data_IF_945275370319
#
_entry.id   IF_945275370319
#
_cell.length_a   1.000
_cell.length_b   1.000
_cell.length_c   1.000
_cell.angle_alpha   90.00
_cell.angle_beta   90.00
_cell.angle_gamma   90.00
#
_symmetry.space_group_name_H-M   'P 1'
#
loop_
_entity.id
_entity.type
_entity.pdbx_description
1 polymer ?
#
# COMPACT_ATOMS: atom_id res chain seq x y z
N UNK A 1 -15.99 -1.01 21.60
CA UNK A 1 -14.41 -0.89 22.15
C UNK A 1 -13.91 -0.59 20.37
N UNK A 2 -13.41 0.40 19.95
CA UNK A 2 -13.20 0.39 18.62
C UNK A 2 -11.53 0.79 18.76
N UNK A 3 -10.51 0.04 18.45
CA UNK A 3 -8.88 0.60 18.15
C UNK A 3 -8.90 0.93 17.29
N UNK A 4 -7.79 2.93 17.18
CA UNK A 4 -7.27 2.99 15.87
C UNK A 4 -6.15 1.27 15.64
N UNK A 5 -5.80 1.72 14.08
CA UNK A 5 -5.17 0.42 13.52
C UNK A 5 -3.86 1.41 12.88
N UNK A 6 -3.09 1.75 13.12
CA UNK A 6 -1.54 1.83 12.59
C UNK A 6 -1.76 1.28 11.17
N UNK A 7 -1.06 2.56 9.53
CA UNK A 7 -0.60 1.79 8.49
C UNK A 7 0.23 1.76 8.01
N UNK A 8 0.87 0.53 7.32
CA UNK A 8 2.20 0.23 7.36
C UNK A 8 2.31 0.05 5.68
N UNK A 9 2.53 0.40 4.54
CA UNK A 9 2.73 0.47 3.15
C UNK A 9 4.21 -0.51 3.38
N UNK A 10 3.56 -1.81 2.66
CA UNK A 10 4.74 -2.61 1.81
C UNK A 10 4.72 -2.54 0.63
N UNK A 11 6.09 -2.36 0.11
CA UNK A 11 6.47 -1.88 -1.20
C UNK A 11 6.99 -3.34 -1.71
N UNK A 12 6.61 -4.16 -2.98
CA UNK A 12 7.25 -5.39 -3.43
C UNK A 12 8.47 -4.98 -4.40
N UNK A 13 9.59 -5.89 -4.59
CA UNK A 13 10.42 -5.28 -5.49
C UNK A 13 9.69 -5.71 -6.74
N UNK A 14 11.06 -5.78 -7.90
CA UNK A 14 10.57 -5.92 -9.14
C UNK A 14 10.21 -7.33 -9.53
N UNK A 15 9.84 -7.58 -11.01
CA UNK A 15 9.28 -9.28 -10.93
C UNK A 15 8.07 -9.88 -9.86
N UNK A 16 7.78 -8.85 -8.68
CA UNK A 16 6.72 -9.33 -7.76
C UNK A 16 5.29 -8.62 -7.44
N UNK A 17 4.69 -8.61 -8.14
CA UNK A 17 3.40 -8.11 -8.04
C UNK A 17 2.22 -8.88 -8.03
N UNK A 18 0.98 -9.12 -7.49
CA UNK A 18 -0.19 -9.73 -7.54
C UNK A 18 -0.08 -10.91 -6.79
N UNK A 19 -0.22 -12.15 -7.45
CA UNK A 19 -0.36 -13.35 -6.70
C UNK A 19 1.27 -13.45 -6.08
N UNK A 20 2.27 -12.91 -6.71
CA UNK A 20 3.45 -13.36 -6.10
C UNK A 20 4.18 -12.15 -5.42
N UNK A 21 3.46 -11.32 -5.03
CA UNK A 21 4.04 -10.62 -3.89
C UNK A 21 2.72 -11.11 -2.50
N UNK A 22 1.69 -11.83 -3.20
CA UNK A 22 0.80 -11.62 -1.49
C UNK A 22 1.72 -13.44 -1.16
N UNK A 23 1.78 -14.29 -1.89
CA UNK A 23 3.32 -15.52 -1.44
C UNK A 23 4.27 -15.38 -1.08
N UNK A 24 4.60 -14.02 -1.44
CA UNK A 24 5.86 -13.40 -0.87
C UNK A 24 5.79 -12.61 1.04
N UNK A 25 4.41 -11.74 0.69
CA UNK A 25 4.20 -11.36 2.23
C UNK A 25 3.77 -12.74 2.99
N UNK A 26 3.53 -13.62 2.99
CA UNK A 26 2.99 -14.77 3.73
C UNK A 26 4.20 -15.26 3.95
N UNK A 27 4.94 -15.57 3.61
CA UNK A 27 6.16 -15.93 3.83
C UNK A 27 6.91 -15.14 4.78
N UNK A 28 7.11 -13.98 4.48
CA UNK A 28 7.52 -12.73 5.58
C UNK A 28 7.37 -12.39 7.01
N UNK A 29 5.90 -13.21 7.32
CA UNK A 29 5.42 -13.33 8.25
C UNK A 29 5.02 -12.14 9.18
N UNK A 30 4.66 -10.75 7.74
CA UNK A 30 4.42 -9.71 7.81
C UNK A 30 2.70 -9.76 7.77
N UNK A 31 2.08 -10.49 7.83
CA UNK A 31 0.54 -10.16 7.85
C UNK A 31 0.16 -10.30 9.74
N UNK A 32 1.35 -11.75 10.30
CA UNK A 32 0.89 -12.18 11.53
C UNK A 32 1.39 -10.95 12.63
N UNK A 33 2.57 -10.20 12.16
CA UNK A 33 3.22 -9.18 12.78
C UNK A 33 2.50 -7.87 13.07
N UNK A 34 1.86 -7.76 11.77
CA UNK A 34 0.56 -7.00 11.94
C UNK A 34 -0.66 -7.22 12.56
N UNK A 35 -0.76 -8.19 12.54
CA UNK A 35 -2.62 -8.91 13.05
C UNK A 35 -2.06 -8.46 14.66
N UNK A 36 -0.92 -9.03 14.92
CA UNK A 36 -0.98 -8.72 16.34
C UNK A 36 -0.36 -7.27 17.28
N UNK A 37 -0.57 -6.41 16.16
CA UNK A 37 0.51 -5.18 16.45
C UNK A 37 -0.83 -4.12 16.23
N UNK A 38 -2.17 -4.49 15.91
CA UNK A 38 -3.36 -3.47 15.60
C UNK A 38 -2.82 -2.68 13.77
N UNK A 39 -2.14 -3.08 13.22
CA UNK A 39 -1.51 -2.78 12.03
C UNK A 39 -2.51 -3.11 10.59
N UNK A 40 -2.77 -2.12 9.84
CA UNK A 40 -3.25 -2.45 8.08
C UNK A 40 -1.94 -2.66 7.31
N UNK A 41 -1.57 -3.66 6.61
CA UNK A 41 -0.61 -3.50 5.58
C UNK A 41 -1.31 -3.51 4.56
N UNK A 42 -1.08 -2.33 3.57
CA UNK A 42 -0.97 -1.67 2.16
C UNK A 42 -0.40 -2.28 1.73
N UNK A 43 -0.42 -3.08 0.45
CA UNK A 43 -0.02 -3.57 -0.77
C UNK A 43 -0.40 -2.86 -1.83
N UNK A 44 0.16 -2.04 -2.13
CA UNK A 44 0.37 -1.31 -2.87
C UNK A 44 1.04 -2.23 -4.38
N UNK A 45 0.38 -1.84 -5.41
CA UNK A 45 1.02 -2.30 -6.42
C UNK A 45 1.16 -1.67 -8.33
N UNK A 46 2.82 -2.05 -8.48
CA UNK A 46 2.96 -1.34 -9.68
C UNK A 46 2.48 -2.23 -11.15
N UNK A 47 2.54 -1.55 -11.90
CA UNK A 47 2.03 -1.49 -13.02
C UNK A 47 3.42 -2.67 -14.10
N UNK A 48 2.58 -3.55 -14.59
CA UNK A 48 3.77 -4.03 -16.06
C UNK A 48 3.43 -3.10 -17.04
N UNK A 49 4.25 -2.86 -18.26
CA UNK A 49 4.63 -2.49 -19.20
C UNK A 49 5.48 -2.38 -19.77
N UNK A 50 5.34 -1.52 -20.92
CA UNK A 50 6.83 -1.13 -21.35
C UNK A 50 6.31 0.66 -21.35
N UNK A 51 7.92 1.19 -20.60
CA UNK A 51 9.24 0.71 -20.94
C UNK A 51 9.56 -0.46 -19.76
N UNK A 52 8.62 -0.48 -18.68
CA UNK A 52 9.09 -1.34 -17.59
C UNK A 52 8.34 -2.48 -17.27
N UNK A 53 9.09 -3.63 -17.96
CA UNK A 53 8.41 -4.89 -18.46
C UNK A 53 8.66 -5.76 -16.72
N UNK A 54 9.05 -5.31 -15.90
CA UNK A 54 9.64 -5.80 -14.68
C UNK A 54 8.87 -5.56 -13.62
N UNK A 55 7.95 -4.23 -13.89
CA UNK A 55 6.89 -4.15 -12.95
C UNK A 55 7.58 -3.56 -11.99
N UNK A 56 8.83 -2.45 -11.65
CA UNK A 56 9.27 -2.01 -11.04
C UNK A 56 8.76 -0.80 -10.10
N UNK A 57 8.89 -0.44 -9.09
CA UNK A 57 8.63 1.39 -8.71
C UNK A 57 9.51 1.70 -9.61
N UNK A 58 8.66 3.20 -10.13
CA UNK A 58 9.80 4.20 -10.28
C UNK A 58 10.58 4.88 -9.58
N UNK A 59 12.15 4.32 -10.07
CA UNK A 59 13.09 4.64 -9.19
C UNK A 59 14.32 5.45 -9.84
N UNK A 60 13.78 6.02 -11.34
CA UNK A 60 14.91 6.30 -12.03
C UNK A 60 14.06 7.69 -13.18
N UNK A 61 12.56 7.40 -12.78
CA UNK A 61 12.41 9.11 -13.54
C UNK A 61 11.33 8.58 -15.24
N UNK A 62 11.14 7.42 -14.74
CA UNK A 62 9.95 7.11 -15.67
C UNK A 62 8.89 7.56 -15.90
N UNK A 63 8.26 8.12 -14.61
CA UNK A 63 6.98 8.62 -14.38
C UNK A 63 7.11 10.06 -14.50
N UNK A 64 8.15 10.88 -14.71
CA UNK A 64 8.11 12.14 -14.96
C UNK A 64 9.55 13.20 -13.64
N UNK A 65 10.08 14.09 -13.66
CA UNK A 65 11.07 14.74 -12.77
C UNK A 65 10.98 14.69 -11.32
N UNK A 66 9.46 14.38 -11.28
CA UNK A 66 9.20 14.53 -9.81
C UNK A 66 8.88 13.37 -9.09
N UNK A 67 9.15 12.64 -9.96
CA UNK A 67 9.29 10.80 -9.55
C UNK A 67 9.47 10.43 -7.54
N UNK A 68 10.54 11.05 -7.57
CA UNK A 68 11.30 10.98 -6.17
C UNK A 68 10.79 11.99 -4.90
N UNK A 69 9.63 12.71 -5.15
CA UNK A 69 9.08 13.67 -4.29
C UNK A 69 7.53 13.45 -4.04
N UNK A 70 6.94 14.09 -3.53
CA UNK A 70 5.41 14.16 -2.55
C UNK A 70 4.61 14.23 -3.69
N UNK A 71 5.09 15.02 -5.49
CA UNK A 71 4.57 15.43 -6.09
C UNK A 71 4.42 14.63 -7.19
N UNK A 72 5.17 13.25 -7.04
CA UNK A 72 5.36 11.93 -7.91
C UNK A 72 4.39 11.27 -7.90
N UNK A 73 4.17 10.66 -9.35
CA UNK A 73 2.71 10.26 -9.57
C UNK A 73 2.54 8.77 -8.94
N UNK A 74 3.48 8.03 -9.04
CA UNK A 74 3.79 6.59 -8.05
C UNK A 74 3.79 7.04 -6.33
N UNK A 75 4.35 7.69 -5.61
CA UNK A 75 3.87 8.22 -4.87
C UNK A 75 2.67 9.04 -4.03
N UNK A 76 2.09 9.73 -5.23
CA UNK A 76 0.91 10.63 -4.58
C UNK A 76 -0.35 9.24 -4.53
N UNK A 77 0.18 8.38 -5.64
CA UNK A 77 -1.35 7.66 -5.64
C UNK A 77 -1.29 6.81 -4.61
N UNK A 78 0.26 5.97 -3.94
CA UNK A 78 0.16 5.80 -2.42
C UNK A 78 -0.36 6.50 -1.25
N UNK A 79 0.07 7.75 -1.45
CA UNK A 79 -0.54 8.83 -0.62
C UNK A 79 -1.55 8.55 -0.33
N UNK A 80 -2.43 8.87 -1.73
CA UNK A 80 -3.96 8.53 -1.71
C UNK A 80 -4.89 7.65 -1.17
N UNK A 81 -4.22 6.42 -1.46
CA UNK A 81 -4.56 4.82 -0.67
C UNK A 81 -4.78 4.86 0.88
N UNK A 82 -3.63 5.83 1.17
CA UNK A 82 -3.46 5.84 2.68
C UNK A 82 -4.45 6.54 3.19
N UNK A 83 -4.35 7.57 2.21
CA UNK A 83 -5.66 8.74 2.95
C UNK A 83 -6.87 8.48 3.05
N UNK A 84 -7.12 7.43 2.12
CA UNK A 84 -8.61 7.13 1.56
C UNK A 84 -8.99 6.30 2.87
N UNK A 85 -7.70 4.49 3.29
CA UNK A 85 -7.78 3.85 3.88
C UNK A 85 -8.01 4.74 5.50
N UNK A 86 -7.15 5.94 5.97
CA UNK A 86 -7.27 6.67 7.14
C UNK A 86 -8.71 7.37 7.22
N UNK A 87 -9.31 7.82 6.28
CA UNK A 87 -11.06 7.87 6.10
C UNK A 87 -11.83 7.26 6.47
N UNK A 88 -11.46 6.13 5.78
CA UNK A 88 -12.61 5.15 5.71
C UNK A 88 -12.79 4.34 7.51
N UNK A 89 -11.57 4.49 7.92
CA UNK A 89 -11.26 3.61 9.11
C UNK A 89 -12.01 4.51 10.14
N UNK A 90 -11.66 6.03 9.97
CA UNK A 90 -13.07 7.01 10.82
C UNK A 90 -14.16 6.86 10.67
N UNK A 91 -14.27 6.64 9.25
CA UNK A 91 -15.75 6.91 9.28
C UNK A 91 -16.48 5.40 9.44
N UNK A 92 -15.82 4.05 10.12
CA UNK A 92 -16.33 2.94 10.20
C UNK A 92 -16.72 2.85 12.02
N UNK A 93 -15.89 3.91 12.31
CA UNK A 93 -16.58 4.34 13.94
C UNK A 93 -18.13 4.94 13.75
N UNK A 94 -18.62 5.48 13.02
CA UNK A 94 -19.85 6.45 12.76
C UNK A 94 -21.29 5.07 12.68
N UNK A 95 -20.85 4.09 12.09
CA UNK A 95 -21.56 2.85 11.76
C UNK A 95 -22.36 2.11 13.27
N UNK A 96 -21.95 2.27 14.09
CA UNK A 96 -22.65 1.71 15.77
C UNK A 96 -23.19 2.16 16.13
N UNK A 97 -24.25 3.48 15.67
CA UNK A 97 -25.11 4.25 16.34
C UNK A 97 -26.44 4.46 15.65
N UNK A 98 -26.96 3.20 15.14
CA UNK A 98 -28.08 3.06 14.28
C UNK A 98 -28.63 1.08 14.17
N UNK A 99 -28.24 0.61 15.06
CA UNK A 99 -29.68 -0.31 15.57
C UNK A 99 -29.37 -0.48 16.79
#
# INVERSE_FOLDING_TARGET
NSSSCDIHVYYHGCRRNGIAAEDYTMKLGIHQWAESNGIVVLHPQAAWGTPNPDGCWDWIGETGVDFDTTDGLQLGAVINMVKHLSSGLAAGHLRSLLH
#
